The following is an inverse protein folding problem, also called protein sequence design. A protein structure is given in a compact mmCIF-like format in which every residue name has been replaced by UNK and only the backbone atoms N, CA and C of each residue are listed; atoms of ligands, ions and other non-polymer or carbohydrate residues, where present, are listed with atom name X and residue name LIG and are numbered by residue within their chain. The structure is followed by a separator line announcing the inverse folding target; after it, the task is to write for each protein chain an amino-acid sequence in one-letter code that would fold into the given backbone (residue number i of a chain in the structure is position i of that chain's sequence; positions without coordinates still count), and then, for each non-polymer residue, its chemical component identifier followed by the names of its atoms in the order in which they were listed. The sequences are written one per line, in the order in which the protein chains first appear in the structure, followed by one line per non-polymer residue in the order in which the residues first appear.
data_IF_962895549675
#
_entry.id   IF_962895549675
#
_cell.length_a   1.000
_cell.length_b   1.000
_cell.length_c   1.000
_cell.angle_alpha   90.00
_cell.angle_beta   90.00
_cell.angle_gamma   90.00
#
_symmetry.space_group_name_H-M   'P 1'
#
loop_
_entity.id
_entity.type
_entity.pdbx_description
1 polymer ?
#
# COMPACT_ATOMS: atom_id res chain seq x y z
N UNK A 1 5.70 -38.63 -37.28
CA UNK A 1 6.86 -39.69 -37.14
C UNK A 1 7.89 -38.63 -37.71
N UNK A 2 8.72 -38.73 -37.26
CA UNK A 2 10.33 -37.43 -37.16
C UNK A 2 11.26 -38.31 -38.13
N UNK A 3 11.36 -36.78 -39.12
CA UNK A 3 12.47 -37.16 -40.21
C UNK A 3 13.89 -36.83 -40.07
N UNK A 4 14.68 -37.08 -40.61
CA UNK A 4 16.16 -36.31 -40.48
C UNK A 4 16.65 -36.29 -41.89
N UNK A 5 16.91 -35.58 -42.55
CA UNK A 5 17.56 -34.84 -43.49
C UNK A 5 18.44 -34.28 -43.52
N UNK A 6 19.81 -34.84 -44.50
CA UNK A 6 21.10 -35.19 -44.31
C UNK A 6 21.69 -33.51 -45.70
N UNK A 7 22.22 -32.58 -45.10
CA UNK A 7 22.77 -31.99 -45.89
C UNK A 7 24.29 -31.02 -45.98
N UNK A 8 25.00 -31.18 -46.81
CA UNK A 8 26.43 -31.13 -47.33
C UNK A 8 26.41 -29.13 -46.79
N UNK A 9 27.12 -28.96 -46.35
CA UNK A 9 27.42 -27.40 -46.39
C UNK A 9 28.20 -26.87 -47.11
N UNK A 10 28.69 -25.42 -47.15
CA UNK A 10 29.95 -25.03 -47.69
C UNK A 10 31.24 -25.65 -47.62
N UNK A 11 30.91 -25.74 -46.29
CA UNK A 11 32.34 -26.30 -45.86
C UNK A 11 33.07 -28.16 -45.74
N UNK A 12 31.93 -28.60 -46.74
CA UNK A 12 31.94 -29.99 -46.83
C UNK A 12 31.54 -30.72 -46.13
N UNK A 13 30.80 -30.42 -44.48
CA UNK A 13 30.93 -30.91 -43.73
C UNK A 13 29.40 -31.52 -43.51
N UNK A 14 28.58 -32.36 -42.80
CA UNK A 14 27.29 -32.58 -42.86
C UNK A 14 26.42 -32.26 -42.07
N UNK A 15 25.54 -31.42 -42.38
CA UNK A 15 24.33 -30.88 -41.27
C UNK A 15 23.37 -32.01 -41.41
N UNK A 16 22.63 -32.11 -40.30
CA UNK A 16 21.43 -32.68 -40.04
C UNK A 16 20.45 -32.49 -39.36
N UNK A 17 19.30 -32.32 -40.05
CA UNK A 17 18.13 -31.84 -39.88
C UNK A 17 16.89 -32.50 -39.32
N UNK A 18 16.53 -32.60 -37.71
CA UNK A 18 15.60 -33.48 -37.62
C UNK A 18 14.49 -32.31 -37.33
N UNK A 19 13.28 -33.13 -38.54
CA UNK A 19 11.91 -32.60 -38.44
C UNK A 19 10.70 -33.39 -37.55
N UNK A 20 10.09 -33.20 -36.67
CA UNK A 20 8.80 -33.81 -36.01
C UNK A 20 7.99 -32.61 -37.05
N UNK A 21 6.89 -33.91 -37.21
CA UNK A 21 5.09 -33.50 -37.89
C UNK A 21 4.05 -33.82 -37.25
N UNK A 22 3.28 -33.88 -36.42
CA UNK A 22 2.57 -34.63 -36.37
C UNK A 22 1.18 -33.88 -36.41
N UNK A 23 0.14 -34.72 -37.11
CA UNK A 23 -0.77 -34.89 -38.04
C UNK A 23 -1.99 -35.46 -37.19
N UNK A 24 -2.86 -34.48 -36.91
CA UNK A 24 -4.55 -35.13 -36.39
C UNK A 24 -5.39 -34.43 -37.19
N UNK A 25 -6.51 -35.45 -37.81
CA UNK A 25 -7.73 -35.29 -38.24
C UNK A 25 -7.41 -35.04 -39.90
N UNK A 26 -5.76 -35.03 -40.36
CA UNK A 26 -5.72 -34.68 -41.70
C UNK A 26 -5.43 -33.53 -41.87
N UNK A 27 -4.73 -32.94 -40.26
CA UNK A 27 -3.91 -31.10 -40.47
C UNK A 27 -3.04 -31.52 -40.06
N UNK A 28 -1.95 -30.45 -40.25
CA UNK A 28 -0.67 -30.88 -39.31
C UNK A 28 -1.16 -29.88 -38.14
N UNK A 29 -0.99 -30.67 -37.18
CA UNK A 29 -1.40 -29.89 -36.05
C UNK A 29 -0.22 -29.59 -35.00
N UNK A 30 1.37 -29.77 -35.51
CA UNK A 30 2.50 -29.35 -34.80
C UNK A 30 3.70 -29.63 -35.67
N UNK A 31 4.40 -28.61 -36.11
CA UNK A 31 6.22 -28.94 -36.79
C UNK A 31 6.94 -28.31 -35.98
N UNK A 32 7.95 -29.24 -35.55
CA UNK A 32 9.14 -28.62 -35.39
C UNK A 32 10.45 -29.06 -36.02
N UNK A 33 11.32 -27.98 -36.23
CA UNK A 33 12.50 -28.95 -36.77
C UNK A 33 14.10 -28.33 -36.05
N UNK A 34 14.84 -29.04 -35.88
CA UNK A 34 16.43 -28.68 -34.98
C UNK A 34 17.33 -28.99 -36.58
N UNK A 35 18.50 -28.71 -36.41
CA UNK A 35 19.83 -28.81 -37.19
C UNK A 35 20.85 -29.53 -36.22
N UNK A 36 21.24 -30.24 -36.17
CA UNK A 36 22.52 -30.98 -36.04
C UNK A 36 23.72 -31.32 -36.75
N UNK A 37 25.03 -31.37 -36.03
CA UNK A 37 26.14 -31.80 -36.71
C UNK A 37 26.88 -33.54 -36.44
N UNK A 38 25.80 -34.10 -36.33
CA UNK A 38 25.81 -35.74 -35.53
C UNK A 38 24.86 -36.33 -35.78
N UNK A 39 24.36 -37.05 -36.60
CA UNK A 39 22.78 -37.70 -36.74
C UNK A 39 22.50 -38.70 -35.51
N UNK A 40 22.87 -39.51 -34.41
CA UNK A 40 22.83 -39.21 -33.31
C UNK A 40 22.18 -38.67 -32.43
N UNK A 41 22.93 -37.17 -32.41
CA UNK A 41 22.40 -36.54 -31.35
C UNK A 41 20.90 -36.11 -32.17
N UNK A 42 20.46 -36.23 -33.67
CA UNK A 42 19.25 -35.73 -34.19
C UNK A 42 18.10 -36.67 -33.82
N UNK A 43 18.99 -37.86 -33.91
CA UNK A 43 17.69 -39.19 -33.51
C UNK A 43 17.36 -39.23 -32.01
N UNK A 44 18.39 -38.85 -31.20
CA UNK A 44 17.96 -38.73 -29.60
C UNK A 44 17.34 -37.27 -29.31
N UNK A 45 17.23 -36.62 -29.75
CA UNK A 45 16.52 -35.33 -29.97
C UNK A 45 14.97 -35.57 -30.20
N UNK A 46 15.17 -35.99 -31.53
CA UNK A 46 13.35 -36.65 -31.81
C UNK A 46 13.06 -37.65 -30.69
N UNK A 47 13.66 -38.63 -30.45
CA UNK A 47 13.12 -39.52 -29.68
C UNK A 47 12.48 -38.86 -28.20
N UNK A 48 13.59 -37.87 -27.62
CA UNK A 48 13.33 -37.01 -26.52
C UNK A 48 11.72 -36.19 -26.86
N UNK A 49 11.81 -35.53 -28.04
CA UNK A 49 10.79 -34.65 -28.15
C UNK A 49 9.45 -35.28 -28.37
N UNK A 50 9.43 -36.25 -29.20
CA UNK A 50 8.48 -37.33 -29.13
C UNK A 50 7.81 -37.49 -28.40
N UNK A 51 8.41 -38.12 -27.34
CA UNK A 51 8.09 -39.08 -26.08
C UNK A 51 7.35 -37.38 -25.07
N UNK A 52 7.82 -36.08 -25.13
CA UNK A 52 7.10 -34.96 -24.72
C UNK A 52 6.66 -34.85 -25.04
N UNK A 53 5.72 -34.56 -26.52
CA UNK A 53 4.99 -34.40 -27.24
C UNK A 53 3.76 -35.59 -27.01
N UNK A 54 3.85 -36.51 -26.50
CA UNK A 54 2.97 -37.77 -26.76
C UNK A 54 1.94 -37.70 -25.31
N UNK A 55 2.68 -36.88 -24.36
CA UNK A 55 1.65 -36.73 -23.17
C UNK A 55 0.44 -35.22 -23.48
N UNK A 56 -0.11 -36.44 -22.70
CA UNK A 56 -2.11 -35.28 -22.99
C UNK A 56 -1.54 -33.71 -23.04
N UNK A 57 -1.73 -32.62 -23.89
CA UNK A 57 -1.72 -31.67 -23.85
C UNK A 57 -0.71 -31.57 -24.22
N UNK A 58 -0.14 -31.70 -24.40
CA UNK A 58 1.64 -31.30 -24.99
C UNK A 58 1.93 -30.32 -26.28
N UNK A 59 0.98 -30.89 -27.32
CA UNK A 59 1.08 -30.13 -28.32
C UNK A 59 0.32 -29.04 -28.43
N UNK A 60 -0.75 -29.24 -27.23
CA UNK A 60 -1.64 -27.57 -27.33
C UNK A 60 -0.77 -26.39 -26.62
N UNK A 61 0.10 -27.13 -25.44
CA UNK A 61 1.39 -26.26 -24.85
C UNK A 61 2.20 -25.69 -25.75
N UNK A 62 3.01 -26.77 -26.73
CA UNK A 62 3.96 -26.44 -27.52
C UNK A 62 3.49 -25.23 -28.08
N UNK A 63 2.08 -25.43 -28.85
CA UNK A 63 1.52 -24.60 -30.17
C UNK A 63 1.42 -22.95 -29.14
N UNK A 64 1.16 -23.16 -27.97
CA UNK A 64 0.58 -21.78 -27.19
C UNK A 64 1.42 -20.89 -27.66
N UNK A 65 0.77 -19.31 -27.78
CA UNK A 65 1.42 -18.44 -27.40
C UNK A 65 1.83 -17.76 -26.47
N UNK A 66 2.96 -17.49 -25.55
CA UNK A 66 3.05 -17.05 -23.93
C UNK A 66 2.23 -15.94 -23.96
N UNK A 67 1.76 -15.69 -22.65
CA UNK A 67 1.71 -14.28 -22.59
C UNK A 67 2.72 -13.84 -21.67
N UNK A 68 2.71 -11.97 -21.70
CA UNK A 68 4.25 -11.37 -20.96
C UNK A 68 3.07 -11.05 -19.57
N UNK A 69 4.14 -11.02 -18.59
CA UNK A 69 3.41 -10.43 -16.88
C UNK A 69 2.64 -9.21 -17.34
N UNK A 70 3.35 -8.52 -18.57
CA UNK A 70 2.92 -6.91 -18.77
C UNK A 70 1.44 -6.89 -19.18
N UNK A 71 0.92 -8.35 -20.18
CA UNK A 71 0.06 -8.52 -20.57
C UNK A 71 -1.36 -9.04 -19.41
N UNK A 72 -0.87 -10.05 -18.42
CA UNK A 72 -1.52 -10.21 -17.50
C UNK A 72 -1.81 -8.77 -16.52
N UNK A 73 -0.53 -7.90 -16.08
CA UNK A 73 -0.89 -6.99 -15.49
C UNK A 73 -1.56 -5.79 -16.36
N UNK A 74 -2.39 -5.92 -16.84
CA UNK A 74 -3.09 -4.75 -18.45
C UNK A 74 -4.43 -5.28 -18.02
N UNK A 75 -4.36 -6.48 -18.26
CA UNK A 75 -6.08 -7.65 -18.30
C UNK A 75 -6.59 -7.68 -16.57
N UNK A 76 -5.08 -7.46 -15.77
CA UNK A 76 -5.90 -7.51 -14.54
C UNK A 76 -6.74 -6.26 -13.71
N UNK A 77 -5.65 -5.46 -14.44
CA UNK A 77 -6.09 -3.87 -14.36
C UNK A 77 -7.73 -3.41 -14.59
N UNK A 78 -7.72 -3.81 -15.97
CA UNK A 78 -8.79 -3.48 -16.35
C UNK A 78 -9.91 -4.05 -16.57
N UNK A 79 -9.79 -5.56 -16.19
CA UNK A 79 -11.28 -6.20 -15.19
C UNK A 79 -11.55 -5.98 -13.62
N UNK A 80 -10.24 -5.50 -13.07
CA UNK A 80 -10.48 -4.96 -11.92
C UNK A 80 -11.33 -3.94 -11.76
N UNK A 81 -10.65 -2.49 -12.48
CA UNK A 81 -11.54 -1.45 -12.39
C UNK A 81 -12.96 -1.45 -12.64
N UNK A 82 -13.61 -2.30 -13.83
CA UNK A 82 -15.07 -2.43 -14.12
C UNK A 82 -15.50 -2.81 -13.06
N UNK A 83 -14.51 -3.77 -11.88
CA UNK A 83 -15.98 -4.62 -11.11
C UNK A 83 -15.52 -3.97 -9.42
N UNK A 84 -14.69 -3.11 -9.44
CA UNK A 84 -14.34 -2.34 -8.23
C UNK A 84 -13.38 -1.25 -8.51
N UNK A 85 -12.97 0.18 -7.80
CA UNK A 85 -11.84 0.76 -8.17
C UNK A 85 -10.79 0.20 -7.54
N UNK A 86 -9.49 0.46 -8.43
CA UNK A 86 -8.19 -0.06 -7.72
C UNK A 86 -7.81 1.07 -7.21
N UNK A 87 -7.25 0.60 -5.49
CA UNK A 87 -6.53 1.73 -5.00
C UNK A 87 -5.34 2.35 -5.71
N UNK A 88 -4.91 3.82 -5.99
CA UNK A 88 -4.39 4.31 -6.30
C UNK A 88 -2.64 3.92 -6.30
N UNK A 89 -2.22 3.03 -4.99
CA UNK A 89 -0.74 2.85 -5.00
C UNK A 89 -0.61 1.54 -5.62
N UNK A 90 -2.06 0.38 -5.50
CA UNK A 90 -1.66 -0.55 -6.50
C UNK A 90 -1.54 -0.82 -8.04
N UNK A 91 -2.64 0.50 -8.32
CA UNK A 91 -2.88 0.98 -9.90
C UNK A 91 -0.77 1.41 -10.68
N UNK A 92 -0.17 1.85 -9.06
CA UNK A 92 0.55 2.66 -9.87
C UNK A 92 1.79 2.01 -9.84
N UNK A 93 1.86 1.22 -8.62
CA UNK A 93 3.04 -0.57 -8.72
C UNK A 93 2.81 -1.33 -9.49
N UNK A 94 1.40 -1.78 -9.96
CA UNK A 94 1.53 -2.94 -11.32
C UNK A 94 1.89 -2.23 -12.01
N UNK A 95 1.91 -0.87 -13.17
CA UNK A 95 2.03 -0.24 -13.83
C UNK A 95 3.76 0.20 -13.85
N UNK A 96 4.15 0.10 -13.02
CA UNK A 96 5.63 0.30 -12.98
C UNK A 96 6.12 -1.33 -12.88
N UNK A 97 5.42 -2.15 -12.25
CA UNK A 97 6.34 -3.36 -12.39
C UNK A 97 6.23 -3.77 -13.91
N UNK A 98 5.17 -3.57 -14.52
CA UNK A 98 4.85 -3.83 -16.30
C UNK A 98 5.59 -3.34 -17.21
N UNK A 99 6.01 -2.42 -16.98
CA UNK A 99 7.54 -1.48 -17.67
C UNK A 99 9.17 -1.86 -17.19
N UNK A 100 9.29 -3.08 -16.40
CA UNK A 100 10.58 -3.57 -16.24
C UNK A 100 10.33 -4.36 -16.98
N UNK A 101 12.11 -5.23 -17.23
CA UNK A 101 12.38 -6.51 -17.51
C UNK A 101 11.32 -7.65 -17.00
N UNK A 102 10.95 -7.67 -16.24
CA UNK A 102 9.88 -8.73 -15.27
C UNK A 102 8.79 -8.93 -16.19
N UNK A 103 8.25 -7.33 -16.60
CA UNK A 103 6.91 -7.62 -17.37
C UNK A 103 7.30 -7.98 -18.87
N UNK A 104 8.37 -8.15 -19.17
CA UNK A 104 8.56 -8.75 -20.40
C UNK A 104 8.67 -10.21 -20.62
N UNK A 105 8.92 -11.21 -19.21
CA UNK A 105 8.73 -12.75 -19.19
C UNK A 105 7.10 -12.94 -19.81
N UNK A 106 7.62 -14.02 -20.82
CA UNK A 106 6.90 -15.34 -20.60
C UNK A 106 6.14 -15.60 -19.32
N UNK A 107 5.05 -15.84 -19.38
CA UNK A 107 4.13 -16.85 -18.19
C UNK A 107 5.08 -18.00 -17.97
N UNK A 108 5.31 -18.74 -18.63
CA UNK A 108 6.12 -20.13 -18.57
C UNK A 108 7.43 -19.79 -18.01
N UNK A 109 8.12 -18.99 -18.26
CA UNK A 109 9.36 -18.30 -17.60
C UNK A 109 9.32 -17.90 -16.50
N UNK A 110 8.86 -17.55 -16.01
CA UNK A 110 8.11 -16.51 -14.67
C UNK A 110 8.26 -17.66 -13.43
N UNK A 111 9.08 -18.12 -12.61
CA UNK A 111 9.52 -18.92 -11.75
C UNK A 111 9.55 -18.17 -10.25
N UNK A 112 10.08 -19.07 -9.22
CA UNK A 112 10.36 -18.25 -7.54
C UNK A 112 11.95 -17.38 -8.18
N UNK A 113 13.24 -18.12 -8.68
CA UNK A 113 14.10 -17.28 -9.37
C UNK A 113 14.03 -15.91 -9.62
N UNK A 114 13.01 -16.30 -10.47
CA UNK A 114 13.07 -14.55 -10.94
C UNK A 114 12.49 -13.54 -10.47
N UNK A 115 10.95 -13.90 -9.54
CA UNK A 115 11.12 -12.89 -8.67
C UNK A 115 12.22 -12.67 -7.42
N UNK A 116 12.37 -13.50 -7.09
CA UNK A 116 13.85 -13.06 -6.17
C UNK A 116 15.06 -12.29 -6.74
N UNK A 117 15.46 -12.28 -7.90
CA UNK A 117 16.27 -11.54 -9.03
C UNK A 117 15.26 -10.27 -9.36
N UNK A 118 13.89 -10.02 -9.19
CA UNK A 118 13.44 -9.24 -9.34
C UNK A 118 13.29 -8.11 -8.05
N UNK A 119 13.64 -8.83 -6.53
CA UNK A 119 13.32 -8.20 -5.35
C UNK A 119 14.58 -7.78 -5.53
N UNK A 120 16.18 -8.35 -5.65
CA UNK A 120 17.04 -8.33 -5.53
C UNK A 120 17.39 -7.10 -6.41
N UNK A 121 17.11 -6.78 -7.88
CA UNK A 121 17.44 -5.70 -8.46
C UNK A 121 16.53 -4.17 -8.05
N UNK A 122 15.56 -4.62 -7.66
CA UNK A 122 14.59 -3.41 -7.83
C UNK A 122 15.12 -2.65 -5.97
N UNK A 123 16.41 -3.19 -5.17
CA UNK A 123 16.97 -3.14 -4.26
C UNK A 123 18.25 -2.82 -4.71
N UNK A 124 19.24 -3.01 -5.95
CA UNK A 124 19.65 -1.76 -6.33
C UNK A 124 19.82 -0.43 -6.95
N UNK A 125 20.85 -0.17 -7.15
CA UNK A 125 20.52 1.40 -7.86
C UNK A 125 19.94 1.22 -9.15
N UNK A 126 19.99 0.28 -9.93
CA UNK A 126 19.17 0.12 -11.09
C UNK A 126 17.51 -0.19 -11.17
N UNK A 127 17.14 -0.54 -10.20
CA UNK A 127 16.27 -0.70 -9.60
C UNK A 127 15.64 0.25 -8.61
N UNK A 128 15.84 1.50 -8.40
CA UNK A 128 16.00 2.81 -7.80
C UNK A 128 16.16 2.62 -6.00
N UNK A 129 16.92 1.80 -5.67
CA UNK A 129 17.50 1.58 -4.22
C UNK A 129 15.96 1.30 -3.53
N UNK A 130 15.08 0.88 -3.60
CA UNK A 130 13.93 1.11 -2.46
C UNK A 130 14.22 -0.19 -1.30
N UNK A 131 13.27 0.32 -0.25
CA UNK A 131 13.43 -0.48 1.21
C UNK A 131 12.60 -1.96 0.67
N UNK A 132 12.81 -3.00 1.53
CA UNK A 132 12.57 -4.35 1.43
C UNK A 132 11.35 -4.26 1.73
N UNK A 133 10.46 -2.91 2.34
CA UNK A 133 8.66 -2.91 2.57
C UNK A 133 8.43 -3.23 1.07
N UNK A 134 8.96 -1.86 0.59
CA UNK A 134 8.08 -1.73 -0.86
C UNK A 134 8.42 -2.91 -1.96
N UNK A 135 9.54 -3.78 -1.77
CA UNK A 135 9.71 -5.00 -2.49
C UNK A 135 8.41 -5.94 -2.00
N UNK A 136 8.48 -5.65 -0.52
CA UNK A 136 7.30 -6.52 0.07
C UNK A 136 6.01 -6.11 -0.70
N UNK A 137 6.04 -4.68 -0.94
CA UNK A 137 4.51 -4.17 -1.60
C UNK A 137 4.34 -4.68 -2.69
N UNK A 138 5.24 -4.63 -3.65
CA UNK A 138 5.14 -4.97 -5.30
C UNK A 138 5.18 -6.51 -5.31
N UNK A 139 5.77 -7.41 -4.58
CA UNK A 139 5.31 -8.60 -4.75
C UNK A 139 3.77 -9.12 -4.31
N UNK A 140 3.23 -8.47 -2.85
CA UNK A 140 1.66 -8.23 -3.01
C UNK A 140 0.58 -7.80 -3.28
N UNK A 141 1.19 -7.33 -4.74
CA UNK A 141 0.29 -6.45 -5.96
C UNK A 141 0.42 -7.30 -6.97
N UNK A 142 1.66 -7.92 -7.37
CA UNK A 142 1.68 -8.66 -8.30
C UNK A 142 1.52 -10.30 -8.22
N UNK A 143 1.60 -10.57 -6.49
CA UNK A 143 1.07 -11.72 -6.39
C UNK A 143 -0.63 -12.00 -6.58
N UNK A 144 -1.16 -11.08 -6.29
CA UNK A 144 -2.44 -10.68 -6.60
C UNK A 144 -2.82 -11.24 -8.14
N UNK A 145 -2.57 -10.80 -8.93
CA UNK A 145 -2.37 -11.00 -10.58
C UNK A 145 -2.07 -12.20 -10.21
N UNK A 146 -0.87 -12.64 -10.01
CA UNK A 146 -0.42 -14.35 -10.19
C UNK A 146 -1.81 -15.40 -10.00
N UNK A 147 -2.62 -14.55 -8.55
CA UNK A 147 -3.28 -15.78 -7.79
C UNK A 147 -4.72 -15.86 -8.79
N UNK A 148 -5.10 -14.88 -9.60
CA UNK A 148 -5.97 -14.99 -11.03
C UNK A 148 -5.84 -15.27 -12.36
N UNK A 149 -4.31 -15.16 -12.68
CA UNK A 149 -3.52 -15.69 -14.00
C UNK A 149 -3.89 -16.91 -14.35
N UNK A 150 -3.16 -18.24 -13.23
CA UNK A 150 -3.91 -19.27 -13.79
C UNK A 150 -4.88 -19.77 -13.61
N UNK A 151 -6.47 -19.23 -12.78
CA UNK A 151 -7.42 -20.08 -12.29
C UNK A 151 -8.94 -19.82 -13.45
N UNK A 152 -8.31 -18.35 -14.01
CA UNK A 152 -8.98 -17.22 -13.99
C UNK A 152 -8.75 -16.91 -15.46
N UNK A 153 -7.41 -16.97 -16.17
CA UNK A 153 -7.24 -16.74 -17.45
C UNK A 153 -6.14 -17.95 -18.13
N UNK A 154 -6.16 -19.40 -17.61
CA UNK A 154 -5.55 -20.24 -17.60
C UNK A 154 -4.48 -20.16 -18.02
N UNK A 155 -3.79 -19.02 -17.78
CA UNK A 155 -1.80 -18.92 -18.06
C UNK A 155 -0.80 -20.05 -17.04
N UNK A 156 0.11 -20.09 -17.78
CA UNK A 156 1.13 -21.27 -17.18
C UNK A 156 1.78 -20.43 -16.23
N UNK A 157 1.45 -19.79 -15.29
CA UNK A 157 1.94 -19.91 -13.92
C UNK A 157 2.31 -20.47 -12.52
N UNK A 158 3.53 -21.11 -12.21
CA UNK A 158 3.72 -21.39 -11.29
C UNK A 158 2.73 -21.32 -9.93
N UNK A 159 2.06 -21.85 -9.14
CA UNK A 159 1.55 -21.45 -8.04
C UNK A 159 2.00 -21.43 -7.03
N UNK A 160 3.38 -22.22 -7.11
CA UNK A 160 4.38 -22.26 -5.95
C UNK A 160 5.75 -21.00 -6.16
N UNK A 161 5.59 -20.53 -7.22
CA UNK A 161 6.41 -19.64 -7.97
C UNK A 161 6.63 -17.87 -6.56
N UNK A 162 5.52 -17.60 -5.99
CA UNK A 162 5.81 -16.55 -5.30
C UNK A 162 5.70 -16.89 -3.90
N UNK A 163 4.66 -17.92 -3.49
CA UNK A 163 5.03 -18.37 -2.18
C UNK A 163 6.87 -18.64 -1.67
N UNK A 164 7.43 -19.51 -2.61
CA UNK A 164 8.50 -19.83 -2.56
C UNK A 164 9.92 -18.73 -2.40
N UNK A 165 9.90 -17.84 -3.28
CA UNK A 165 9.92 -16.38 -3.33
C UNK A 165 9.88 -15.38 -2.00
N UNK A 166 8.65 -15.27 -1.94
CA UNK A 166 8.38 -14.78 -0.24
C UNK A 166 9.04 -15.96 0.92
N UNK A 167 9.07 -16.39 0.69
CA UNK A 167 9.97 -17.41 1.94
C UNK A 167 11.35 -16.94 1.80
N UNK A 168 12.37 -17.45 0.68
CA UNK A 168 13.44 -16.66 0.61
C UNK A 168 13.88 -15.49 0.64
N UNK A 169 12.79 -14.83 -0.32
CA UNK A 169 13.26 -13.34 0.19
C UNK A 169 12.92 -12.57 1.78
N UNK A 170 12.20 -13.56 2.55
CA UNK A 170 12.15 -13.25 3.98
C UNK A 170 13.55 -13.72 4.69
N UNK A 171 14.25 -14.69 4.56
CA UNK A 171 15.79 -15.86 4.76
C UNK A 171 16.46 -13.84 4.56
N UNK A 172 16.42 -13.60 3.64
CA UNK A 172 17.32 -12.84 3.02
C UNK A 172 17.08 -11.26 4.10
N UNK A 173 16.07 -11.28 4.31
CA UNK A 173 15.99 -9.93 4.82
C UNK A 173 15.13 -8.73 4.18
N UNK A 174 15.22 -9.38 2.85
CA UNK A 174 15.01 -8.65 1.70
C UNK A 174 13.05 -8.21 1.34
N UNK A 175 12.75 -9.03 2.07
CA UNK A 175 11.04 -8.65 2.46
C UNK A 175 10.45 -8.45 3.75
N UNK A 176 10.02 -7.06 3.99
CA UNK A 176 9.78 -6.95 5.98
C UNK A 176 8.83 -6.04 5.84
N UNK A 177 8.08 -6.10 7.02
CA UNK A 177 6.85 -5.07 7.68
C UNK A 177 7.88 -3.96 7.55
N UNK A 178 6.54 -3.09 7.65
CA UNK A 178 6.97 -1.42 8.26
C UNK A 178 7.60 -1.16 9.46
N UNK A 179 8.32 -0.80 10.00
CA UNK A 179 9.38 -0.91 11.34
C UNK A 179 8.07 0.11 12.13
N UNK A 180 7.47 -0.49 12.92
CA UNK A 180 7.15 0.57 13.66
C UNK A 180 7.31 1.16 14.85
N UNK A 181 6.84 2.64 14.31
CA UNK A 181 7.22 3.94 15.07
C UNK A 181 6.36 3.67 16.89
N UNK A 182 7.14 4.06 17.70
CA UNK A 182 6.78 4.18 18.89
C UNK A 182 6.66 6.38 19.01
N UNK A 183 7.54 6.56 18.39
CA UNK A 183 7.43 7.69 18.61
C UNK A 183 6.50 8.55 19.30
N UNK A 184 6.71 9.12 20.53
CA UNK A 184 5.29 10.27 21.11
C UNK A 184 6.53 11.50 21.50
N UNK A 185 5.46 12.48 21.33
CA UNK A 185 6.28 13.87 21.37
C UNK A 185 6.66 14.15 23.02
N UNK A 186 7.12 14.91 23.26
CA UNK A 186 6.69 15.66 24.54
C UNK A 186 6.66 17.29 25.15
N UNK A 187 5.79 17.30 26.11
CA UNK A 187 5.18 18.53 26.00
C UNK A 187 6.33 19.96 25.43
N UNK A 188 7.38 19.98 26.23
CA UNK A 188 8.40 20.98 25.57
C UNK A 188 8.19 20.63 23.78
N UNK A 189 8.36 19.61 23.12
CA UNK A 189 8.42 19.89 21.74
C UNK A 189 7.19 20.31 21.19
N UNK A 190 6.17 19.83 21.81
CA UNK A 190 4.38 19.99 21.50
C UNK A 190 4.43 21.91 22.00
N UNK A 191 4.53 22.82 23.32
CA UNK A 191 5.04 24.10 23.48
C UNK A 191 5.88 24.77 22.19
N UNK A 192 6.73 24.23 21.63
CA UNK A 192 7.68 24.84 20.52
C UNK A 192 7.00 24.69 19.36
N UNK A 193 5.79 23.96 19.00
CA UNK A 193 5.37 23.70 17.70
C UNK A 193 3.90 24.58 17.86
N UNK A 194 3.28 24.53 19.20
CA UNK A 194 2.48 25.13 19.28
C UNK A 194 2.90 27.21 19.38
N UNK A 195 3.44 27.24 20.04
CA UNK A 195 4.03 28.97 19.88
C UNK A 195 4.19 29.08 18.63
N UNK A 196 5.44 28.24 17.74
CA UNK A 196 5.72 28.88 16.71
C UNK A 196 4.47 29.29 15.52
N UNK A 197 3.78 27.82 15.58
CA UNK A 197 2.13 28.23 14.52
C UNK A 197 1.18 28.97 15.28
N UNK A 198 1.76 29.60 16.56
CA UNK A 198 0.27 30.84 17.09
C UNK A 198 0.94 31.96 16.59
N UNK A 199 2.21 32.14 16.40
CA UNK A 199 2.98 33.33 15.68
C UNK A 199 2.79 33.55 14.24
N UNK A 200 2.74 32.46 13.94
CA UNK A 200 2.63 32.10 12.15
C UNK A 200 1.25 32.72 12.07
N UNK A 201 0.07 31.80 12.89
CA UNK A 201 -1.56 32.37 12.59
C UNK A 201 -1.55 33.73 13.29
N UNK A 202 -1.13 34.68 13.78
CA UNK A 202 -1.07 36.08 14.26
C UNK A 202 -0.57 36.74 12.86
N UNK A 203 0.96 36.22 12.15
CA UNK A 203 1.42 36.96 11.13
C UNK A 203 0.38 36.73 9.52
N UNK A 204 -0.23 35.95 9.31
CA UNK A 204 -0.84 35.36 8.41
C UNK A 204 -2.33 34.18 8.89
N UNK A 205 -3.59 35.06 9.31
CA UNK A 205 -4.42 34.61 9.96
C UNK A 205 -5.31 33.66 8.34
N UNK A 206 -4.84 33.77 7.20
CA UNK A 206 -5.71 33.04 6.48
C UNK A 206 -4.68 31.61 6.66
N UNK A 207 -3.95 31.30 7.14
CA UNK A 207 -3.17 30.35 6.92
C UNK A 207 -3.78 29.21 7.67
N UNK A 208 -3.52 27.65 7.51
CA UNK A 208 -3.56 26.54 7.81
C UNK A 208 -3.63 27.16 9.63
N UNK A 209 -4.56 26.38 10.39
CA UNK A 209 -4.49 26.57 12.12
C UNK A 209 -3.84 25.92 12.65
N UNK A 210 -2.78 25.08 12.25
CA UNK A 210 -2.28 24.45 13.00
C UNK A 210 -1.93 23.75 14.12
N UNK A 211 -2.32 25.28 14.94
CA UNK A 211 -2.18 24.67 16.57
C UNK A 211 -3.77 23.81 16.80
N UNK A 212 -4.74 24.19 16.19
CA UNK A 212 -6.33 23.75 16.10
C UNK A 212 -5.90 22.44 15.49
N UNK A 213 -5.14 22.13 14.32
CA UNK A 213 -4.62 20.77 13.44
C UNK A 213 -4.06 19.77 14.71
N UNK A 214 -3.46 20.40 15.16
CA UNK A 214 -2.52 19.65 15.96
C UNK A 214 -2.96 19.06 17.42
N UNK A 215 -3.25 19.98 18.11
CA UNK A 215 -4.75 19.62 19.43
C UNK A 215 -5.43 18.99 19.02
N UNK A 216 -6.18 18.79 17.95
CA UNK A 216 -7.58 18.23 17.50
C UNK A 216 -7.29 16.58 17.25
N UNK A 217 -6.15 16.88 16.68
CA UNK A 217 -5.47 15.35 16.13
C UNK A 217 -4.94 14.50 17.18
N UNK A 218 -3.92 15.19 18.03
CA UNK A 218 -4.29 14.21 19.28
C UNK A 218 -5.01 13.98 20.06
N UNK A 219 -6.13 15.09 20.68
CA UNK A 219 -7.27 14.67 21.08
C UNK A 219 -8.12 13.33 21.02
N UNK A 220 -8.50 14.12 19.59
CA UNK A 220 -9.83 13.12 18.92
C UNK A 220 -8.75 11.90 18.21
N UNK A 221 -7.46 11.43 18.51
CA UNK A 221 -6.97 10.63 17.97
C UNK A 221 -7.24 10.18 16.51
N UNK A 222 -7.34 10.64 15.55
CA UNK A 222 -8.05 11.31 14.00
C UNK A 222 -6.35 11.24 13.02
N UNK A 223 -6.47 10.28 11.93
CA UNK A 223 -5.72 10.70 11.16
C UNK A 223 -5.74 11.84 10.40
N UNK A 224 -5.13 12.37 10.15
CA UNK A 224 -5.05 13.62 9.28
C UNK A 224 -6.30 13.92 8.20
N UNK A 225 -5.75 13.01 7.07
CA UNK A 225 -7.20 12.96 5.98
C UNK A 225 -8.66 12.10 6.43
N UNK A 226 -8.57 11.87 7.57
CA UNK A 226 -9.88 11.50 8.29
C UNK A 226 -10.09 12.95 8.82
N UNK A 227 -9.15 13.78 9.79
CA UNK A 227 -9.75 14.88 9.98
C UNK A 227 -10.06 16.20 8.67
N UNK A 228 -9.66 16.17 7.63
CA UNK A 228 -9.66 17.35 6.74
C UNK A 228 -10.96 16.72 5.80
N UNK A 229 -11.69 15.76 6.10
CA UNK A 229 -12.89 15.08 5.57
C UNK A 229 -13.78 15.03 6.44
N UNK A 230 -13.79 15.26 7.70
CA UNK A 230 -14.76 15.23 8.49
C UNK A 230 -15.78 16.29 8.41
N UNK A 231 -17.18 16.24 7.79
CA UNK A 231 -18.28 17.25 7.67
C UNK A 231 -18.99 17.62 9.25
N UNK A 232 -19.49 18.89 8.97
CA UNK A 232 -20.67 19.04 9.60
C UNK A 232 -21.95 18.11 10.19
N UNK A 233 -22.22 17.59 8.86
CA UNK A 233 -23.37 16.62 8.60
C UNK A 233 -22.96 15.34 9.24
N UNK A 234 -21.54 14.85 9.62
CA UNK A 234 -21.46 13.81 10.49
C UNK A 234 -21.22 13.81 11.72
N UNK A 235 -21.38 15.28 12.12
CA UNK A 235 -21.32 15.60 13.64
C UNK A 235 -22.48 15.05 14.67
N UNK A 236 -22.84 14.26 15.90
CA UNK A 236 -23.59 13.67 16.72
C UNK A 236 -23.55 14.20 17.76
N UNK A 237 -24.04 15.74 17.85
CA UNK A 237 -23.88 16.13 19.14
C UNK A 237 -24.57 15.59 20.96
N UNK A 238 -25.81 14.74 19.86
CA UNK A 238 -26.03 14.11 21.54
C UNK A 238 -25.28 12.97 21.59
N UNK A 239 -24.53 12.50 20.62
CA UNK A 239 -23.42 11.67 21.19
C UNK A 239 -21.90 11.78 21.12
N UNK A 240 -21.73 12.85 21.60
CA UNK A 240 -20.56 13.88 21.55
C UNK A 240 -19.79 12.80 20.54
N UNK A 241 -19.52 12.84 18.98
CA UNK A 241 -19.09 11.86 18.13
C UNK A 241 -18.83 12.29 16.70
N UNK A 242 -18.38 12.02 15.66
CA UNK A 242 -18.35 12.34 14.66
C UNK A 242 -18.21 10.62 13.58
N UNK A 243 -18.98 11.09 12.54
CA UNK A 243 -18.76 9.74 11.99
C UNK A 243 -17.43 10.14 11.03
N UNK A 244 -16.80 8.89 10.63
CA UNK A 244 -15.53 8.77 10.30
C UNK A 244 -15.85 8.18 8.83
N UNK A 245 -15.95 8.84 7.84
CA UNK A 245 -16.34 7.94 6.31
C UNK A 245 -14.99 6.92 5.59
N UNK A 246 -15.18 6.17 5.26
CA UNK A 246 -14.30 5.26 4.77
C UNK A 246 -12.84 4.97 5.45
N UNK A 247 -13.36 4.57 7.07
CA UNK A 247 -12.28 4.51 7.78
C UNK A 247 -11.22 3.71 7.70
N UNK A 248 -9.80 3.90 7.76
CA UNK A 248 -8.99 2.53 6.84
C UNK A 248 -9.04 1.58 7.79
N UNK A 249 -9.07 0.74 7.48
CA UNK A 249 -9.46 -1.06 8.01
C UNK A 249 -8.29 -1.69 7.09
N UNK A 250 -7.60 -2.66 7.49
CA UNK A 250 -7.74 -3.56 6.54
C UNK A 250 -8.44 -4.38 5.95
N UNK A 251 -8.32 -4.05 4.67
CA UNK A 251 -9.23 -5.62 3.61
C UNK A 251 -10.02 -4.82 3.07
N UNK A 252 -10.98 -3.42 3.94
CA UNK A 252 -12.25 -2.90 3.21
C UNK A 252 -12.18 -1.50 4.09
N UNK A 253 -12.04 -0.31 2.68
CA UNK A 253 -11.97 1.03 2.97
C UNK A 253 -12.95 1.57 2.71
N UNK A 254 -14.00 0.86 1.31
CA UNK A 254 -15.07 1.51 0.67
C UNK A 254 -16.46 1.43 1.76
N UNK A 255 -17.22 2.34 1.82
CA UNK A 255 -18.23 1.59 3.24
C UNK A 255 -17.78 1.55 4.01
N UNK A 256 -16.58 2.15 4.60
CA UNK A 256 -16.23 1.68 6.07
C UNK A 256 -16.61 2.73 7.00
N UNK A 257 -17.73 2.79 7.35
CA UNK A 257 -17.93 4.28 8.18
C UNK A 257 -18.23 4.04 9.44
N UNK A 258 -17.74 4.74 10.62
CA UNK A 258 -17.31 4.64 11.75
C UNK A 258 -17.41 5.66 12.90
N UNK A 259 -18.43 5.64 13.76
CA UNK A 259 -18.95 6.61 14.79
C UNK A 259 -17.28 6.46 15.43
N UNK A 260 -17.11 7.88 16.09
CA UNK A 260 -16.03 8.09 16.95
C UNK A 260 -16.56 8.90 17.85
N UNK A 261 -16.28 8.51 19.16
CA UNK A 261 -16.34 9.57 20.28
C UNK A 261 -15.55 10.37 20.67
N UNK A 262 -15.53 11.48 20.25
CA UNK A 262 -14.85 12.57 20.81
C UNK A 262 -14.65 13.17 21.93
N UNK A 263 -13.46 13.08 22.74
CA UNK A 263 -13.03 13.59 24.30
C UNK A 263 -13.05 15.19 23.81
N UNK A 264 -13.14 15.51 25.06
CA UNK A 264 -14.01 17.16 25.44
C UNK A 264 -13.02 17.61 25.06
N UNK A 265 -11.44 17.75 25.56
CA UNK A 265 -11.13 18.65 24.25
C UNK A 265 -11.15 18.73 23.34
N UNK A 266 -11.43 17.44 22.52
CA UNK A 266 -11.33 17.81 20.79
C UNK A 266 -12.65 18.61 20.29
N UNK A 267 -13.85 18.01 21.49
CA UNK A 267 -15.11 18.85 21.56
C UNK A 267 -14.65 20.47 21.22
N UNK A 268 -14.34 20.74 22.21
CA UNK A 268 -13.92 22.34 22.68
C UNK A 268 -13.00 22.97 21.58
N UNK A 269 -12.97 21.97 20.71
CA UNK A 269 -11.74 22.50 19.68
C UNK A 269 -12.26 22.67 18.89
N UNK A 270 -13.62 21.67 18.13
CA UNK A 270 -13.76 21.72 17.06
C UNK A 270 -15.20 22.67 17.70
N UNK A 271 -15.93 22.85 18.09
CA UNK A 271 -16.87 24.34 18.88
C UNK A 271 -16.26 25.18 18.04
N UNK A 272 -14.79 25.47 17.92
CA UNK A 272 -13.98 26.78 17.80
C UNK A 272 -14.17 27.19 16.28
N UNK A 273 -14.27 26.10 15.54
CA UNK A 273 -14.44 26.07 14.09
C UNK A 273 -15.28 26.77 13.29
N UNK A 274 -15.16 27.69 12.28
CA UNK A 274 -16.12 28.29 11.51
C UNK A 274 -17.16 27.04 11.07
N UNK A 275 -18.83 27.48 11.08
CA UNK A 275 -19.35 27.08 10.29
C UNK A 275 -19.70 27.42 8.46
N UNK A 276 -18.53 27.73 8.05
CA UNK A 276 -18.34 28.50 6.49
C UNK A 276 -18.29 27.62 5.22
N UNK A 277 -17.60 26.21 5.78
CA UNK A 277 -17.55 25.13 4.75
C UNK A 277 -18.22 24.03 4.84
N UNK A 278 -18.12 22.86 4.19
CA UNK A 278 -18.96 21.74 4.39
C UNK A 278 -18.20 21.09 5.21
N UNK A 279 -16.70 20.66 5.35
CA UNK A 279 -15.91 20.15 6.08
C UNK A 279 -15.56 20.92 7.37
N UNK A 280 -15.37 20.52 8.33
CA UNK A 280 -15.18 21.26 9.61
C UNK A 280 -13.49 21.85 9.57
N UNK A 281 -12.72 20.90 9.42
CA UNK A 281 -11.64 21.14 8.99
C UNK A 281 -11.02 20.96 6.93
N UNK A 282 -11.37 22.36 7.05
CA UNK A 282 -11.59 22.54 5.00
C UNK A 282 -9.85 22.82 4.41
N UNK A 283 -9.08 22.09 4.99
CA UNK A 283 -7.58 22.00 4.90
C UNK A 283 -6.90 20.78 3.97
N UNK A 284 -5.80 21.14 3.16
CA UNK A 284 -4.89 20.19 2.27
C UNK A 284 -4.31 19.25 3.57
N UNK A 285 -4.86 18.08 3.33
CA UNK A 285 -3.89 17.26 4.27
C UNK A 285 -2.45 17.13 3.72
N UNK A 286 -2.07 17.37 2.67
CA UNK A 286 -0.81 17.64 1.86
C UNK A 286 0.14 19.11 2.66
N UNK A 287 -0.76 19.59 2.41
CA UNK A 287 0.04 21.15 3.44
C UNK A 287 0.06 20.82 4.48
N UNK A 288 -0.74 20.54 5.69
CA UNK A 288 -0.41 20.37 6.64
C UNK A 288 0.83 19.25 7.20
N UNK A 289 0.65 18.23 6.21
CA UNK A 289 1.77 17.14 6.77
C UNK A 289 3.39 18.09 6.19
N UNK A 290 3.33 18.65 5.47
CA UNK A 290 3.86 19.16 4.64
C UNK A 290 4.60 20.63 5.64
N UNK A 291 3.76 21.12 6.52
CA UNK A 291 4.32 22.36 7.38
C UNK A 291 4.82 21.67 8.78
N UNK A 292 4.06 20.56 9.52
CA UNK A 292 4.59 19.97 10.08
C UNK A 292 5.85 19.78 10.18
N UNK A 293 5.94 18.86 9.25
CA UNK A 293 7.29 18.15 8.96
C UNK A 293 8.80 19.38 8.36
N UNK A 294 8.17 20.77 7.99
CA UNK A 294 9.07 21.63 7.93
C UNK A 294 9.22 22.12 9.42
N UNK A 295 8.49 22.60 10.20
CA UNK A 295 8.46 23.03 11.60
C UNK A 295 9.50 22.02 12.21
N UNK A 296 9.16 20.92 12.39
CA UNK A 296 10.40 20.13 13.55
C UNK A 296 11.65 20.54 12.97
N UNK A 297 12.25 20.46 12.26
CA UNK A 297 13.58 20.47 12.32
C UNK A 297 13.72 21.96 12.71
N UNK A 298 13.23 22.75 12.41
CA UNK A 298 12.95 24.76 12.42
C UNK A 298 13.63 24.62 13.89
N UNK A 299 13.04 23.95 14.75
CA UNK A 299 12.51 23.76 16.26
C UNK A 299 13.56 23.09 17.13
N UNK A 300 14.40 22.28 16.25
CA UNK A 300 15.47 21.35 16.76
C UNK A 300 14.48 19.92 17.04
N UNK A 301 13.08 19.57 16.68
CA UNK A 301 12.66 18.40 16.66
C UNK A 301 13.00 17.21 15.61
N UNK A 302 13.53 16.04 16.61
CA UNK A 302 13.92 14.73 15.99
C UNK A 302 13.49 14.26 15.61
N UNK A 303 12.67 13.37 14.31
CA UNK A 303 11.91 12.32 13.74
C UNK A 303 10.41 12.47 14.50
N UNK A 304 9.89 13.56 14.51
CA UNK A 304 8.38 13.46 14.94
C UNK A 304 7.77 13.70 13.64
N UNK A 305 6.72 13.00 13.35
CA UNK A 305 5.41 13.16 12.25
C UNK A 305 4.31 13.64 12.90
N UNK A 306 3.28 14.13 12.02
CA UNK A 306 2.45 14.43 12.38
C UNK A 306 1.29 13.30 12.60
N UNK A 307 1.43 12.31 12.50
CA UNK A 307 0.42 11.07 12.70
C UNK A 307 1.23 10.15 13.98
N UNK A 308 2.42 11.02 14.56
CA UNK A 308 2.54 10.70 15.62
C UNK A 308 1.72 10.83 16.61
N UNK A 309 1.35 12.49 16.47
CA UNK A 309 0.26 12.72 17.52
C UNK A 309 -0.94 11.57 17.91
N UNK A 310 -1.53 10.54 17.04
CA UNK A 310 -2.78 9.94 17.44
C UNK A 310 -2.17 9.36 17.52
N UNK A 311 -0.76 8.50 17.57
CA UNK A 311 -0.13 7.54 18.44
C UNK A 311 0.15 8.18 19.97
N UNK A 312 0.72 9.27 20.19
CA UNK A 312 0.39 9.98 21.59
C UNK A 312 -1.42 10.25 22.34
N UNK A 313 -1.76 10.58 21.27
CA UNK A 313 -3.22 10.65 21.99
C UNK A 313 -4.09 9.38 22.56
N UNK A 314 -3.78 8.24 21.62
CA UNK A 314 -3.89 7.29 21.90
C UNK A 314 -3.38 5.98 23.29
N UNK A 315 -1.99 6.94 23.56
CA UNK A 315 -1.45 6.25 24.31
C UNK A 315 -1.88 7.03 25.90
N UNK A 316 -2.01 8.29 25.73
CA UNK A 316 -2.96 9.36 26.65
C UNK A 316 -4.25 8.78 27.07
N UNK A 317 -4.91 8.21 26.42
CA UNK A 317 -5.81 7.68 26.84
C UNK A 317 -5.90 6.66 27.51
N UNK A 318 -5.07 5.54 27.19
CA UNK A 318 -4.67 4.52 28.07
C UNK A 318 -3.62 4.99 29.78
N UNK A 319 -2.89 6.33 29.61
CA UNK A 319 -2.96 6.73 30.57
C UNK A 319 -3.68 6.63 31.59
N UNK A 320 -4.59 7.61 31.11
CA UNK A 320 -5.76 8.00 32.15
C UNK A 320 -6.41 7.32 32.82
N UNK A 321 -6.20 5.31 32.31
CA UNK A 321 -6.82 4.63 32.96
C UNK A 321 -7.78 4.20 31.92
N UNK A 322 -8.35 4.98 30.83
CA UNK A 322 -9.50 4.33 30.27
C UNK A 322 -9.19 2.52 29.70
N UNK A 323 -10.77 1.88 29.77
CA UNK A 323 -10.54 0.55 28.99
C UNK A 323 -10.91 0.77 27.76
N UNK A 324 -10.32 -0.64 27.15
CA UNK A 324 -10.00 -0.72 25.42
C UNK A 324 -11.45 -0.22 24.94
N UNK A 325 -12.68 -0.78 25.11
CA UNK A 325 -13.70 -0.09 24.31
C UNK A 325 -13.97 1.15 24.17
N UNK A 326 -13.65 1.75 25.31
CA UNK A 326 -13.81 3.20 25.36
C UNK A 326 -12.68 4.10 24.07
N UNK A 327 -11.15 3.23 24.74
CA UNK A 327 -9.86 3.87 23.85
C UNK A 327 -10.75 3.39 22.34
N UNK A 328 -11.12 2.42 22.19
CA UNK A 328 -11.89 2.11 21.04
C UNK A 328 -12.58 2.77 20.40
N UNK A 329 -13.85 3.08 20.93
CA UNK A 329 -14.26 4.16 20.99
C UNK A 329 -13.95 5.34 20.51
N UNK A 330 -12.81 5.83 20.24
CA UNK A 330 -12.28 7.23 20.15
C UNK A 330 -11.28 7.07 19.32
N UNK A 331 -10.92 5.84 19.36
CA UNK A 331 -9.74 5.71 18.46
C UNK A 331 -10.02 4.85 17.35
N UNK A 332 -11.04 4.60 17.00
CA UNK A 332 -11.64 3.67 15.47
C UNK A 332 -10.96 2.11 15.52
N UNK A 333 -10.26 1.89 16.40
CA UNK A 333 -9.69 0.58 16.20
C UNK A 333 -10.42 -0.84 16.97
N UNK A 334 -10.55 -1.65 15.62
CA UNK A 334 -11.13 -3.02 16.01
C UNK A 334 -10.83 -3.99 16.22
N UNK A 335 -9.14 -4.08 16.29
CA UNK A 335 -8.79 -5.35 16.62
C UNK A 335 -7.77 -4.84 18.30
N UNK A 336 -7.46 -5.51 18.94
CA UNK A 336 -6.80 -5.22 19.98
C UNK A 336 -5.19 -5.51 19.81
N UNK A 337 -4.80 -6.14 18.59
CA UNK A 337 -2.97 -6.44 18.27
C UNK A 337 -2.96 -4.93 18.04
N UNK A 338 -3.77 -3.97 17.41
CA UNK A 338 -3.23 -3.14 16.98
C UNK A 338 -3.33 -2.03 18.08
N UNK A 339 -3.99 -2.10 18.85
CA UNK A 339 -4.30 -1.15 19.93
C UNK A 339 -3.29 -1.52 21.13
N UNK A 340 -2.37 -3.02 21.11
CA UNK A 340 -1.35 -3.58 22.21
C UNK A 340 -0.39 -2.83 22.38
N UNK A 341 -0.06 -2.27 20.89
CA UNK A 341 1.37 -1.03 20.66
C UNK A 341 1.29 0.52 21.53
N UNK A 342 0.12 0.56 22.24
CA UNK A 342 -0.92 1.68 22.64
C UNK A 342 -0.28 1.88 24.39
N UNK A 343 -0.03 0.81 25.22
CA UNK A 343 -0.12 0.04 26.27
C UNK A 343 1.36 0.02 26.94
N UNK A 344 2.35 0.82 26.15
CA UNK A 344 3.88 1.07 27.13
C UNK A 344 3.95 2.23 27.30
N UNK A 345 2.64 2.34 28.48
CA UNK A 345 2.76 3.49 29.37
C UNK A 345 4.11 4.39 29.84
N UNK A 346 3.62 5.43 29.60
CA UNK A 346 5.33 6.73 30.42
C UNK A 346 4.75 7.42 31.63
N UNK A 347 3.52 7.11 31.84
CA UNK A 347 3.19 7.14 33.07
C UNK A 347 1.62 7.29 33.31
N UNK A 348 0.81 7.96 34.57
CA UNK A 348 -0.42 8.10 34.78
C UNK A 348 -1.39 9.24 34.87
N UNK A 349 -2.71 9.36 34.64
CA UNK A 349 -3.16 10.60 34.52
C UNK A 349 -3.28 11.44 33.14
N UNK A 350 -3.63 12.43 33.48
CA UNK A 350 -3.60 13.19 31.50
C UNK A 350 -2.67 14.58 31.95
N UNK A 351 -1.77 14.49 31.07
CA UNK A 351 -0.44 15.58 30.67
C UNK A 351 -0.64 16.03 30.44
N UNK A 352 -1.94 16.34 29.83
CA UNK A 352 -2.24 17.46 29.36
C UNK A 352 -3.50 18.46 30.50
N UNK A 353 -3.91 18.07 31.24
CA UNK A 353 -4.78 19.00 32.20
C UNK A 353 -4.46 20.38 32.35
N UNK A 354 -3.17 20.65 32.65
CA UNK A 354 -2.65 21.74 32.86
C UNK A 354 -1.70 22.45 31.81
N UNK A 355 -2.34 21.50 30.39
CA UNK A 355 -1.46 22.80 29.46
C UNK A 355 -2.07 23.62 28.78
N UNK A 356 -1.91 24.54 29.06
CA UNK A 356 -2.05 26.11 28.60
C UNK A 356 -2.63 26.65 27.61
N UNK A 357 -2.17 25.80 26.27
CA UNK A 357 -2.27 26.13 25.39
C UNK A 357 -4.02 25.85 24.90
N UNK A 358 -4.60 24.84 25.66
CA UNK A 358 -6.13 24.30 25.84
C UNK A 358 -6.85 25.56 25.74
N UNK A 359 -6.60 26.52 26.88
CA UNK A 359 -7.61 27.89 26.95
C UNK A 359 -7.19 28.81 25.84
N UNK A 360 -5.93 28.79 24.81
CA UNK A 360 -5.48 30.05 24.04
C UNK A 360 -6.49 28.80 22.77
N UNK A 361 -6.29 28.00 22.53
CA UNK A 361 -7.26 27.06 21.30
C UNK A 361 -8.50 27.63 21.40
N UNK A 362 -8.80 27.97 22.84
CA UNK A 362 -10.69 28.09 22.66
C UNK A 362 -11.12 29.46 22.43
N UNK A 363 -10.35 30.38 23.18
CA UNK A 363 -10.68 32.07 23.09
C UNK A 363 -10.27 32.57 21.95
N UNK A 364 -9.81 32.15 21.17
CA UNK A 364 -9.54 32.65 19.22
C UNK A 364 -10.67 32.66 18.13
N UNK A 365 -11.54 32.20 18.90
CA UNK A 365 -13.01 32.28 18.48
C UNK A 365 -13.99 33.44 18.82
N UNK A 366 -13.74 34.15 20.23
CA UNK A 366 -14.70 35.09 20.24
C UNK A 366 -14.40 36.02 19.86
N UNK A 367 -13.47 36.60 19.07
CA UNK A 367 -13.11 37.98 18.41
C UNK A 367 -14.38 37.70 17.06
N UNK A 368 -14.63 37.37 16.69
CA UNK A 368 -15.28 36.52 15.21
C UNK A 368 -16.38 36.84 15.12
N UNK A 369 -17.41 36.07 15.52
CA UNK A 369 -18.66 36.12 15.64
C UNK A 369 -19.77 36.12 16.90
N UNK A 370 -20.20 37.71 16.84
CA UNK A 370 -21.49 37.90 17.54
C UNK A 370 -22.16 38.06 16.42
N UNK A 371 -23.12 37.08 15.87
CA UNK A 371 -24.05 37.07 14.90
C UNK A 371 -25.24 36.43 15.40
N UNK A 372 -26.35 37.13 15.37
CA UNK A 372 -27.61 36.53 16.20
C UNK A 372 -28.25 35.72 15.66
N UNK A 373 -28.32 34.44 16.21
CA UNK A 373 -29.27 33.22 16.01
C UNK A 373 -29.02 31.92 16.43
N UNK A 374 -28.41 31.95 17.91
CA UNK A 374 -28.04 30.50 18.54
C UNK A 374 -29.46 31.08 20.11
N UNK A 375 -30.79 30.80 19.61
CA UNK A 375 -31.87 30.42 20.40
C UNK A 375 -33.21 29.92 19.47
N UNK A 376 -32.49 28.21 20.21
CA UNK A 376 -33.50 27.38 20.09
C UNK A 376 -33.05 25.76 20.20
#
# INVERSE_FOLDING_TARGET
MGTITARKRKDNSTAYTAQIRINRDGKTVYQESQTFDRKQVAQAWIKRRETELAQPGAIERANRKGVTIKKMIEQYLDEYEKIRPLGKTKSATLSAIKETWLGELDDAALNSQKLVEYAQWRMSEEGGCVQAQTVGNDLSHLGAVLSVARPAWGYEVDSHAMPDARKVLRKLGMVSKSKERNRRPTLDELDKLMGHFFEMQQRRPDSIHMPKMIAFALFSTRRQEEITRIRWEDLDCARQAVLVRDMKNPGQKIGNDVWCHLPDEAWAILHTMPRVEREIFPYNAKSISASFTRACPMLGIEDLHFHDLRHEGVSRLFEMDWDIPRVSSVSGHRDWNSLRRYTHLRGRGDAYEKWEWKDKLIQVSRLGDLGPNDEV
#
